data_IF_970554082291
#
_entry.id   IF_970554082291
#
_cell.length_a   1.000
_cell.length_b   1.000
_cell.length_c   1.000
_cell.angle_alpha   90.00
_cell.angle_beta   90.00
_cell.angle_gamma   90.00
#
_symmetry.space_group_name_H-M   'P 1'
#
loop_
_entity.id
_entity.type
_entity.pdbx_description
1 polymer ?
#
# COMPACT_ATOMS: atom_id res chain seq x y z
N UNK A 1 9.30 -0.91 3.63
CA UNK A 1 8.71 -2.61 2.72
C UNK A 1 7.89 -2.88 3.91
N UNK A 2 7.82 -2.67 5.31
CA UNK A 2 7.08 -3.34 6.25
C UNK A 2 5.47 -3.36 6.36
N UNK A 3 4.82 -2.30 5.79
CA UNK A 3 3.35 -2.67 5.03
C UNK A 3 3.49 -4.02 4.04
N UNK A 4 3.98 -3.91 3.06
CA UNK A 4 4.04 -4.72 2.29
C UNK A 4 4.52 -6.67 2.99
N UNK A 5 5.08 -6.78 3.60
CA UNK A 5 5.25 -7.43 4.53
C UNK A 5 4.22 -7.81 5.46
N UNK A 6 3.65 -7.13 6.05
CA UNK A 6 2.45 -7.24 6.75
C UNK A 6 1.50 -7.95 6.06
N UNK A 7 0.83 -6.94 5.11
CA UNK A 7 -0.12 -7.56 4.02
C UNK A 7 0.44 -9.42 3.68
N UNK A 8 1.46 -9.32 2.72
CA UNK A 8 1.71 -10.91 2.40
C UNK A 8 1.79 -11.18 3.77
N UNK A 9 1.84 -11.32 5.18
CA UNK A 9 2.45 -12.49 6.02
C UNK A 9 0.39 -12.54 6.34
N UNK A 10 -0.59 -11.52 6.14
CA UNK A 10 -1.86 -12.17 6.53
C UNK A 10 -2.57 -12.31 5.71
N UNK A 11 -2.02 -12.67 4.29
CA UNK A 11 -2.69 -13.25 2.85
C UNK A 11 -2.36 -14.25 2.90
N UNK A 12 -1.38 -14.69 3.71
CA UNK A 12 -1.06 -16.35 3.45
C UNK A 12 -2.13 -16.64 4.39
N UNK A 13 -2.69 -16.54 5.15
CA UNK A 13 -3.54 -17.01 6.29
C UNK A 13 -4.55 -17.34 5.60
N UNK A 14 -4.78 -16.79 4.25
CA UNK A 14 -6.23 -16.75 3.46
C UNK A 14 -5.65 -17.92 2.07
N UNK A 15 -4.94 -18.23 2.38
CA UNK A 15 -4.20 -19.23 1.27
C UNK A 15 -4.14 -18.34 0.30
N UNK A 16 -3.82 -17.05 0.16
CA UNK A 16 -3.26 -16.23 -1.24
C UNK A 16 -1.86 -16.27 -1.49
N UNK A 17 -1.35 -16.28 -2.11
CA UNK A 17 -0.10 -16.18 -2.41
C UNK A 17 0.24 -14.78 -3.31
N UNK A 18 0.68 -13.78 -1.87
CA UNK A 18 1.21 -12.21 -2.68
C UNK A 18 2.28 -12.12 -3.55
N UNK A 19 2.70 -11.61 -4.29
CA UNK A 19 4.00 -10.63 -4.68
C UNK A 19 4.37 -9.34 -4.59
N UNK A 20 5.62 -9.54 -3.96
CA UNK A 20 6.00 -7.67 -3.82
C UNK A 20 6.68 -7.55 -5.21
N UNK A 21 6.12 -6.53 -5.80
CA UNK A 21 7.13 -5.88 -6.63
C UNK A 21 7.32 -4.66 -6.40
N UNK A 22 8.44 -3.95 -6.80
CA UNK A 22 9.15 -2.59 -6.82
C UNK A 22 8.79 -2.27 -8.03
N UNK A 23 8.23 -0.81 -7.93
CA UNK A 23 7.81 -0.19 -9.46
C UNK A 23 9.14 1.05 -9.53
N UNK A 24 9.67 1.52 -10.68
CA UNK A 24 9.89 2.84 -10.43
C UNK A 24 9.14 3.84 -9.88
N UNK A 25 10.30 4.96 -8.89
CA UNK A 25 8.74 5.67 -7.89
C UNK A 25 8.89 6.99 -8.99
N UNK A 26 7.35 7.44 -9.17
CA UNK A 26 7.29 8.12 -9.92
C UNK A 26 7.06 9.57 -8.95
N UNK A 27 7.50 9.64 -7.50
CA UNK A 27 7.47 10.73 -6.93
C UNK A 27 8.94 11.35 -6.83
N UNK A 28 9.27 12.84 -6.27
CA UNK A 28 10.47 12.92 -5.70
C UNK A 28 10.68 13.19 -4.52
N UNK A 29 10.85 11.88 -3.78
CA UNK A 29 11.14 11.88 -2.37
C UNK A 29 12.05 10.73 -1.70
N UNK A 30 12.55 10.71 -0.79
CA UNK A 30 13.68 9.88 -0.13
C UNK A 30 13.10 8.64 0.38
N UNK A 31 13.31 7.86 -0.25
CA UNK A 31 12.74 6.00 -0.12
C UNK A 31 13.78 6.05 1.38
N UNK A 32 14.70 6.65 1.87
CA UNK A 32 15.20 5.97 2.69
C UNK A 32 15.94 7.06 3.49
N UNK A 33 15.07 7.33 4.34
CA UNK A 33 15.29 8.89 5.46
C UNK A 33 15.01 8.42 6.94
N UNK A 34 15.59 8.70 7.84
CA UNK A 34 15.76 8.69 9.36
C UNK A 34 14.05 9.52 9.49
N UNK A 35 13.33 8.75 10.44
CA UNK A 35 12.00 9.07 10.41
C UNK A 35 11.80 9.09 12.33
N UNK A 36 11.34 10.04 12.65
CA UNK A 36 11.01 10.39 14.01
C UNK A 36 10.05 11.84 14.05
N UNK A 37 8.57 11.66 14.04
CA UNK A 37 7.68 12.24 14.30
C UNK A 37 7.11 12.29 15.68
N UNK A 38 7.12 13.18 16.53
CA UNK A 38 6.55 13.31 18.07
C UNK A 38 5.05 13.35 17.76
N UNK A 39 4.11 12.77 18.54
CA UNK A 39 2.51 12.71 18.13
C UNK A 39 2.01 12.61 19.62
N UNK A 40 2.20 13.57 20.57
CA UNK A 40 1.72 13.50 21.93
C UNK A 40 0.11 13.98 21.95
N UNK A 41 0.08 15.13 21.18
CA UNK A 41 -1.17 16.19 21.31
C UNK A 41 -2.46 15.48 21.37
N UNK A 42 -2.71 14.49 20.90
CA UNK A 42 -3.86 13.87 20.43
C UNK A 42 -4.00 12.77 21.87
N UNK A 43 -3.06 11.91 22.17
CA UNK A 43 -3.37 11.19 23.25
C UNK A 43 -3.40 11.42 24.48
N UNK A 44 -2.75 12.65 24.56
CA UNK A 44 -3.18 13.70 25.92
C UNK A 44 -4.35 13.95 25.91
N UNK A 45 -5.26 14.35 24.68
CA UNK A 45 -6.58 14.86 25.08
C UNK A 45 -7.58 13.80 25.09
N UNK A 46 -6.56 12.48 25.11
CA UNK A 46 -7.96 11.14 25.72
C UNK A 46 -7.85 10.00 24.71
N UNK A 47 -7.22 10.48 23.22
CA UNK A 47 -7.08 9.26 21.91
C UNK A 47 -7.02 8.25 22.85
N UNK A 48 -7.55 7.25 22.22
CA UNK A 48 -7.25 5.68 22.36
C UNK A 48 -6.75 5.45 21.30
N UNK A 49 -5.97 4.84 20.67
CA UNK A 49 -5.78 4.31 19.42
C UNK A 49 -5.68 2.95 19.13
N UNK A 50 -6.38 3.35 17.53
CA UNK A 50 -6.81 1.60 17.00
C UNK A 50 -5.23 1.50 16.16
N UNK A 51 -4.76 0.65 16.92
CA UNK A 51 -3.25 0.39 15.94
C UNK A 51 -3.48 -0.54 14.80
N UNK A 52 -2.74 -0.79 13.57
CA UNK A 52 -2.94 -1.53 12.76
C UNK A 52 -2.41 -3.32 13.29
N UNK A 53 -3.33 -3.48 13.51
CA UNK A 53 -2.74 -5.27 13.93
C UNK A 53 -3.04 -6.14 12.60
N UNK A 54 -2.98 -7.74 12.83
CA UNK A 54 -2.95 -8.31 11.73
C UNK A 54 -4.60 -8.45 11.41
N UNK A 55 -5.09 -8.54 12.84
CA UNK A 55 -6.79 -8.82 12.59
C UNK A 55 -7.70 -7.59 12.18
N UNK A 56 -6.90 -6.37 11.92
CA UNK A 56 -7.65 -5.17 11.21
C UNK A 56 -7.00 -4.93 9.57
N UNK A 57 -5.84 -5.57 9.09
CA UNK A 57 -5.66 -6.27 8.40
C UNK A 57 -6.10 -7.24 7.91
N UNK A 58 -6.88 -8.39 8.37
CA UNK A 58 -7.44 -9.47 7.97
C UNK A 58 -9.06 -9.30 7.67
N UNK A 59 -9.58 -8.07 8.23
CA UNK A 59 -10.27 -7.42 8.17
C UNK A 59 -10.81 -6.35 6.81
N UNK A 60 -9.59 -5.87 6.41
CA UNK A 60 -9.41 -5.15 5.14
C UNK A 60 -9.62 -5.91 4.12
N UNK A 61 -8.36 -7.49 4.43
CA UNK A 61 -8.57 -8.25 2.69
C UNK A 61 -10.15 -8.73 3.09
N UNK A 62 -10.83 -8.81 3.62
CA UNK A 62 -11.82 -9.60 3.74
C UNK A 62 -13.34 -8.84 2.58
N UNK A 63 -12.79 -7.24 3.02
CA UNK A 63 -13.35 -6.41 2.18
C UNK A 63 -13.15 -6.85 1.12
N UNK A 64 -11.96 -6.53 1.00
CA UNK A 64 -11.37 -6.33 -0.30
C UNK A 64 -11.36 -7.60 -1.88
N UNK A 65 -11.75 -8.57 -0.51
CA UNK A 65 -12.07 -9.91 -1.49
C UNK A 65 -13.61 -9.65 -1.96
N UNK A 66 -14.69 -9.70 -1.22
CA UNK A 66 -15.77 -9.34 -1.06
C UNK A 66 -16.24 -8.78 -2.33
N UNK A 67 -15.33 -7.52 -2.54
CA UNK A 67 -15.42 -6.87 -3.62
C UNK A 67 -14.78 -6.58 -5.06
N UNK A 68 -13.96 -7.79 -5.13
CA UNK A 68 -12.27 -7.89 -6.31
C UNK A 68 -13.06 -7.88 -7.58
N UNK A 69 -14.60 -8.15 -7.86
CA UNK A 69 -14.89 -8.55 -9.10
C UNK A 69 -15.39 -6.80 -9.37
N UNK A 70 -15.47 -6.06 -8.41
CA UNK A 70 -15.61 -4.49 -8.74
C UNK A 70 -13.93 -3.83 -9.00
N UNK A 71 -13.31 -3.85 -9.06
CA UNK A 71 -12.13 -3.98 -9.15
C UNK A 71 -11.47 -3.60 -10.31
N UNK A 72 -11.40 -2.33 -10.93
CA UNK A 72 -10.93 -2.02 -12.24
C UNK A 72 -9.42 -1.76 -12.08
N UNK A 73 -8.47 -3.26 -12.39
CA UNK A 73 -7.00 -2.95 -12.92
C UNK A 73 -6.48 -1.91 -13.18
N UNK A 74 -7.20 -1.26 -14.53
CA UNK A 74 -6.34 -0.13 -15.35
C UNK A 74 -6.00 0.88 -14.05
N UNK A 75 -6.30 0.74 -13.02
CA UNK A 75 -6.68 1.73 -11.70
C UNK A 75 -5.23 1.92 -10.80
N UNK A 76 -5.02 0.83 -11.13
CA UNK A 76 -3.64 0.15 -9.92
C UNK A 76 -2.41 0.50 -9.90
N UNK A 77 -1.94 0.98 -10.88
CA UNK A 77 -0.72 1.37 -11.53
C UNK A 77 -0.28 2.62 -11.46
N UNK A 78 0.28 3.40 -11.20
CA UNK A 78 1.03 5.13 -11.23
C UNK A 78 0.89 5.14 -12.75
N UNK A 79 0.20 6.09 -13.26
CA UNK A 79 -0.07 6.85 -14.48
C UNK A 79 0.93 8.24 -14.38
N UNK A 80 1.00 8.83 -13.37
CA UNK A 80 1.61 10.30 -13.47
C UNK A 80 3.08 10.28 -12.70
N UNK A 81 4.19 10.80 -13.46
CA UNK A 81 4.93 11.20 -12.66
C UNK A 81 5.78 12.88 -11.92
N UNK A 82 6.22 12.71 -11.32
CA UNK A 82 6.23 14.33 -10.47
C UNK A 82 6.89 15.04 -11.63
N UNK A 83 8.01 14.73 -11.90
CA UNK A 83 8.99 15.13 -13.46
C UNK A 83 8.48 15.72 -14.75
N UNK A 84 7.46 14.63 -15.39
CA UNK A 84 6.89 14.65 -16.29
C UNK A 84 5.63 14.64 -16.39
N UNK A 85 4.71 14.37 -15.38
CA UNK A 85 3.01 14.62 -15.62
C UNK A 85 2.48 13.30 -15.85
N UNK A 86 1.79 12.99 -16.91
CA UNK A 86 1.25 12.14 -17.47
C UNK A 86 2.00 11.35 -18.28
N UNK A 87 2.71 10.04 -17.59
CA UNK A 87 2.97 8.98 -18.39
C UNK A 87 2.58 8.25 -19.12
N UNK A 88 2.87 8.79 -20.99
CA UNK A 88 2.44 8.73 -22.19
C UNK A 88 3.13 6.91 -22.45
N UNK A 89 4.47 6.36 -21.96
CA UNK A 89 4.69 5.23 -22.00
C UNK A 89 3.84 4.08 -21.10
N UNK A 90 3.53 4.54 -19.67
CA UNK A 90 2.85 3.67 -19.29
C UNK A 90 3.74 3.39 -18.07
N UNK A 91 3.27 3.00 -16.73
CA UNK A 91 4.03 2.12 -16.13
C UNK A 91 3.17 0.59 -16.58
N UNK A 92 3.22 0.27 -17.35
CA UNK A 92 1.87 -0.83 -18.22
C UNK A 92 3.54 -1.64 -18.58
N UNK A 93 4.43 -1.46 -18.47
CA UNK A 93 5.83 -2.73 -18.78
C UNK A 93 5.80 -3.58 -17.29
N UNK A 94 5.18 -3.39 -16.62
CA UNK A 94 5.59 -3.93 -15.14
C UNK A 94 4.86 -5.09 -14.80
N UNK A 95 3.69 -5.35 -15.14
CA UNK A 95 2.75 -6.33 -15.42
C UNK A 95 2.95 -7.12 -16.34
N UNK A 96 3.72 -8.04 -16.48
CA UNK A 96 3.58 -9.43 -17.27
C UNK A 96 2.90 -10.67 -16.80
N UNK A 97 1.92 -10.87 -17.37
CA UNK A 97 1.51 -12.54 -16.50
C UNK A 97 2.06 -13.13 -15.76
#
# INVERSE_FOLDING_TARGET
>A
MDIAKKVQNVALLYDINVTISHLPNPREEMEQHYYHAVHTGLPELGLQPHHLTDDVIAHMLDRAISAKENVRRVGILPRVTWKHGIDKKGVAGVVRE
#
